data_IF_180935396907
#
_entry.id   IF_180935396907
#
_cell.length_a   1.000
_cell.length_b   1.000
_cell.length_c   1.000
_cell.angle_alpha   90.00
_cell.angle_beta   90.00
_cell.angle_gamma   90.00
#
_symmetry.space_group_name_H-M   'P 1'
#
loop_
_entity.id
_entity.type
_entity.pdbx_description
1 polymer ?
#
# COMPACT_ATOMS: atom_id res chain seq x y z
N UNK A 1 -12.47 -7.74 1.07
CA UNK A 1 -11.16 -6.99 2.24
C UNK A 1 -12.02 -8.81 3.15
N UNK A 2 -13.07 -8.29 3.65
CA UNK A 2 -12.90 -9.67 4.79
C UNK A 2 -13.04 -11.42 4.42
N UNK A 3 -13.37 -11.36 2.83
CA UNK A 3 -13.38 -12.61 2.22
C UNK A 3 -11.68 -13.18 1.84
N UNK A 4 -10.92 -11.83 1.38
CA UNK A 4 -9.59 -12.36 0.93
C UNK A 4 -8.29 -12.37 1.78
N UNK A 5 -8.41 -11.58 2.69
CA UNK A 5 -7.18 -11.14 4.29
C UNK A 5 -7.44 -12.63 5.00
N UNK A 6 -6.34 -12.95 5.09
CA UNK A 6 -5.67 -13.61 6.57
C UNK A 6 -6.19 -12.72 7.74
N UNK A 7 -6.66 -13.68 8.92
CA UNK A 7 -6.88 -12.60 10.39
C UNK A 7 -5.79 -12.26 10.65
N UNK A 8 -3.81 -12.37 10.03
CA UNK A 8 -2.81 -12.20 10.23
C UNK A 8 -2.44 -11.20 9.33
N UNK A 9 -3.19 -10.95 8.38
CA UNK A 9 -3.09 -9.68 7.61
C UNK A 9 -2.67 -8.19 8.74
N UNK A 10 -1.76 -7.38 8.29
CA UNK A 10 -1.70 -5.79 8.88
C UNK A 10 -3.11 -5.42 8.38
N UNK A 11 -4.18 -5.14 7.31
CA UNK A 11 -5.28 -4.53 6.92
C UNK A 11 -6.00 -5.91 6.84
N UNK A 12 -6.16 -6.74 8.20
CA UNK A 12 -7.67 -7.44 7.98
C UNK A 12 -8.47 -6.67 8.23
N UNK A 13 -8.47 -5.63 9.68
CA UNK A 13 -9.87 -5.01 10.12
C UNK A 13 -9.96 -3.92 9.27
N UNK A 14 -8.67 -3.46 8.46
CA UNK A 14 -9.64 -2.13 7.28
C UNK A 14 -10.82 -2.21 6.99
N UNK A 15 -11.72 -3.31 6.78
CA UNK A 15 -12.38 -3.48 5.83
C UNK A 15 -13.85 -2.88 7.02
N UNK A 16 -13.84 -2.71 9.04
CA UNK A 16 -14.36 -2.35 9.74
C UNK A 16 -14.12 -0.38 9.53
N UNK A 17 -12.88 -0.33 9.53
CA UNK A 17 -12.51 1.25 9.60
C UNK A 17 -13.35 1.52 8.15
N UNK A 18 -13.52 0.99 7.34
CA UNK A 18 -14.08 1.52 6.41
C UNK A 18 -15.65 1.02 6.18
N UNK A 19 -16.58 0.69 7.24
CA UNK A 19 -17.56 0.19 7.60
C UNK A 19 -17.62 1.37 8.62
N UNK A 20 -16.81 1.98 8.67
CA UNK A 20 -16.87 3.03 10.70
C UNK A 20 -18.01 3.98 9.62
N UNK A 21 -18.34 4.69 11.14
CA UNK A 21 -18.77 6.51 10.97
C UNK A 21 -18.00 6.92 10.75
N UNK A 22 -18.70 8.04 9.05
CA UNK A 22 -17.94 8.79 8.34
C UNK A 22 -17.52 7.99 7.33
N UNK A 23 -17.42 7.26 6.49
CA UNK A 23 -17.87 6.81 5.11
C UNK A 23 -18.78 7.00 4.61
N UNK A 24 -19.34 7.88 3.50
CA UNK A 24 -20.71 7.76 3.09
C UNK A 24 -20.81 6.73 2.25
N UNK A 25 -21.62 5.43 2.55
CA UNK A 25 -22.08 4.63 1.15
C UNK A 25 -22.80 5.62 -0.23
N UNK A 26 -22.03 6.22 -0.54
CA UNK A 26 -22.88 6.54 -1.99
C UNK A 26 -22.29 5.85 -3.09
N UNK A 27 -22.80 5.44 -3.94
CA UNK A 27 -22.78 4.81 -5.38
C UNK A 27 -22.11 6.16 -5.84
N UNK A 28 -20.67 5.67 -6.36
CA UNK A 28 -19.91 6.46 -7.59
C UNK A 28 -20.15 5.91 -8.58
N UNK A 29 -19.76 6.85 -9.43
CA UNK A 29 -20.20 6.65 -11.02
C UNK A 29 -19.72 7.88 -12.01
N UNK A 30 -18.51 7.11 -12.78
CA UNK A 30 -17.19 8.57 -13.72
C UNK A 30 -16.05 7.69 -13.61
N UNK A 31 -15.15 8.68 -14.00
CA UNK A 31 -13.99 8.07 -13.81
C UNK A 31 -12.82 7.91 -12.78
N UNK A 32 -12.51 7.37 -12.17
CA UNK A 32 -11.46 7.54 -11.11
C UNK A 32 -10.16 7.46 -12.01
N UNK A 33 -9.60 8.83 -11.78
CA UNK A 33 -8.06 9.48 -12.22
C UNK A 33 -7.12 9.59 -10.99
N UNK A 34 -5.97 8.85 -11.53
CA UNK A 34 -4.82 8.96 -10.11
C UNK A 34 -3.10 8.74 -11.41
N UNK A 35 -2.41 8.94 -10.36
CA UNK A 35 -0.76 8.31 -10.66
C UNK A 35 0.10 7.85 -10.13
N UNK A 36 0.50 6.61 -10.54
CA UNK A 36 1.33 5.95 -9.70
C UNK A 36 2.85 6.86 -9.82
N UNK A 37 3.63 6.50 -8.57
CA UNK A 37 5.02 7.28 -8.52
C UNK A 37 6.18 6.61 -9.11
N UNK A 38 5.89 5.30 -9.38
CA UNK A 38 6.93 3.96 -9.95
C UNK A 38 6.08 3.02 -10.13
N UNK A 39 6.42 2.11 -10.92
CA UNK A 39 6.14 0.53 -11.49
C UNK A 39 7.56 0.04 -11.60
N UNK A 40 7.76 -1.31 -10.79
CA UNK A 40 9.11 -2.05 -11.01
C UNK A 40 8.87 -2.94 -11.13
N UNK A 41 9.87 -3.34 -12.49
CA UNK A 41 9.56 -5.06 -12.69
C UNK A 41 10.63 -5.84 -12.26
N UNK A 42 10.68 -6.83 -11.15
CA UNK A 42 11.76 -7.69 -10.78
C UNK A 42 11.58 -8.82 -11.14
N UNK A 43 12.88 -8.68 -11.12
CA UNK A 43 13.15 -10.78 -11.16
C UNK A 43 12.45 -11.62 -9.84
N UNK A 44 11.71 -12.37 -10.19
CA UNK A 44 11.55 -13.74 -9.36
C UNK A 44 11.99 -14.43 -9.06
N UNK A 45 12.12 -15.28 -8.13
CA UNK A 45 13.29 -16.80 -7.41
C UNK A 45 12.85 -17.87 -8.57
N UNK A 46 11.75 -17.68 -9.12
CA UNK A 46 11.34 -18.84 -10.14
C UNK A 46 11.84 -18.37 -11.41
N UNK A 47 12.65 -17.37 -12.02
CA UNK A 47 12.99 -17.24 -13.12
C UNK A 47 11.99 -15.69 -13.87
N UNK A 48 10.59 -16.32 -13.41
CA UNK A 48 9.92 -14.89 -13.86
C UNK A 48 9.93 -13.32 -13.81
N UNK A 49 9.09 -12.73 -13.71
CA UNK A 49 8.75 -11.31 -13.56
C UNK A 49 7.65 -10.89 -12.56
N UNK A 50 7.49 -9.75 -11.26
CA UNK A 50 6.69 -9.41 -10.84
C UNK A 50 7.04 -7.92 -10.34
N UNK A 51 5.51 -7.69 -11.00
CA UNK A 51 5.45 -5.92 -10.74
C UNK A 51 5.13 -5.43 -9.24
N UNK A 52 6.30 -4.44 -9.06
CA UNK A 52 5.54 -3.72 -7.91
C UNK A 52 5.09 -1.95 -7.91
N UNK A 53 4.14 -1.98 -7.30
CA UNK A 53 3.53 -0.13 -7.23
C UNK A 53 4.70 0.47 -5.84
N UNK A 54 5.17 1.33 -6.50
CA UNK A 54 5.52 2.01 -5.20
C UNK A 54 5.35 3.44 -5.15
N UNK A 55 5.28 4.16 -3.97
CA UNK A 55 4.66 5.58 -3.83
C UNK A 55 4.98 6.21 -2.57
N UNK A 56 5.67 7.36 -2.76
CA UNK A 56 6.86 7.96 -2.32
C UNK A 56 5.56 8.77 -1.20
N UNK A 57 6.34 9.01 0.20
CA UNK A 57 5.08 9.29 1.63
C UNK A 57 6.34 10.55 1.90
N UNK A 58 6.30 11.51 2.23
CA UNK A 58 6.83 13.09 2.65
C UNK A 58 5.90 13.25 4.22
N UNK A 59 5.57 12.07 4.24
CA UNK A 59 4.81 12.74 5.92
C UNK A 59 5.29 12.95 6.66
N UNK A 60 4.99 13.76 7.96
CA UNK A 60 5.80 14.06 9.59
C UNK A 60 5.19 13.21 10.21
N UNK A 61 5.46 12.28 10.99
CA UNK A 61 5.22 11.09 12.17
C UNK A 61 6.16 11.74 13.37
N UNK A 62 6.88 12.90 13.30
CA UNK A 62 7.61 13.34 14.56
C UNK A 62 6.49 13.78 15.77
N UNK A 63 6.37 13.63 16.63
CA UNK A 63 5.40 13.82 17.58
C UNK A 63 5.14 15.57 17.76
N UNK A 64 4.08 15.75 17.42
CA UNK A 64 3.94 17.09 17.39
C UNK A 64 3.57 18.33 18.65
N UNK A 65 4.33 18.01 19.06
CA UNK A 65 5.29 19.71 20.23
C UNK A 65 5.90 19.99 19.85
N UNK A 66 5.41 21.36 19.09
CA UNK A 66 6.42 22.59 18.59
C UNK A 66 7.72 22.14 18.29
N UNK A 67 8.05 22.85 17.12
CA UNK A 67 9.45 23.02 16.81
C UNK A 67 10.02 23.96 17.43
N UNK A 68 9.75 24.55 18.78
CA UNK A 68 11.30 25.05 19.63
C UNK A 68 10.80 24.27 21.02
N UNK A 69 10.56 22.84 21.01
CA UNK A 69 11.21 21.81 22.33
C UNK A 69 12.51 21.74 22.06
N UNK A 70 13.70 21.97 22.45
CA UNK A 70 15.04 21.31 22.50
C UNK A 70 14.93 20.23 23.38
N UNK A 71 14.84 18.59 22.20
CA UNK A 71 14.75 17.56 22.94
C UNK A 71 13.53 16.42 22.10
N UNK A 72 12.14 17.47 21.45
CA UNK A 72 11.40 16.20 20.55
C UNK A 72 11.41 16.22 19.29
N UNK A 73 12.81 15.87 18.52
CA UNK A 73 12.90 15.63 17.43
C UNK A 73 12.22 14.44 16.64
N UNK A 74 11.93 15.00 15.52
CA UNK A 74 11.69 13.95 14.53
C UNK A 74 12.83 12.94 13.90
N UNK A 75 12.66 11.49 14.24
CA UNK A 75 13.73 10.68 13.85
C UNK A 75 13.37 9.38 13.23
N UNK A 76 14.05 8.66 12.95
CA UNK A 76 13.97 7.39 12.42
C UNK A 76 12.64 6.38 12.84
N UNK A 77 13.01 6.53 14.20
CA UNK A 77 11.87 5.71 15.56
C UNK A 77 10.41 5.95 15.42
N UNK A 78 10.23 7.22 14.42
CA UNK A 78 8.59 7.27 14.11
C UNK A 78 8.48 6.92 13.15
N UNK A 79 9.46 6.10 12.41
CA UNK A 79 9.13 5.40 10.91
C UNK A 79 9.35 4.10 11.16
N UNK A 80 9.39 3.36 12.01
CA UNK A 80 9.63 2.23 12.62
C UNK A 80 8.23 1.25 12.16
N UNK A 81 8.11 0.14 11.21
CA UNK A 81 7.50 -0.61 11.05
C UNK A 81 5.60 -0.60 11.46
N UNK A 82 5.33 -0.39 13.14
CA UNK A 82 4.50 -0.43 13.96
C UNK A 82 3.66 0.96 13.62
N UNK A 83 4.76 1.85 13.54
CA UNK A 83 4.30 3.28 13.51
C UNK A 83 3.40 3.37 11.72
N UNK A 84 4.30 2.69 11.35
CA UNK A 84 4.20 2.95 9.57
C UNK A 84 2.69 2.49 9.29
N UNK A 85 2.29 1.26 10.02
CA UNK A 85 1.28 0.17 9.96
C UNK A 85 -0.19 1.28 10.14
N UNK A 86 0.08 1.71 11.29
CA UNK A 86 -1.06 3.03 11.79
C UNK A 86 -1.12 4.13 10.79
N UNK A 87 -0.07 4.58 10.55
CA UNK A 87 -0.03 5.72 9.54
C UNK A 87 -0.80 5.44 7.89
N UNK A 88 -0.68 3.80 7.44
CA UNK A 88 -0.81 3.71 6.49
C UNK A 88 -2.49 3.44 6.63
N UNK A 89 -3.05 3.02 8.19
CA UNK A 89 -4.44 3.12 7.80
C UNK A 89 -5.39 4.17 8.15
N UNK A 90 -4.25 4.83 9.13
CA UNK A 90 -5.08 6.33 9.00
C UNK A 90 -5.45 7.05 7.71
N UNK A 91 -4.47 6.72 6.87
CA UNK A 91 -4.35 7.62 5.79
C UNK A 91 -5.38 7.17 4.47
N UNK A 92 -5.89 5.88 4.65
CA UNK A 92 -6.27 5.05 3.82
C UNK A 92 -5.09 4.80 2.96
N UNK A 93 -4.07 4.73 2.88
CA UNK A 93 -3.34 3.72 1.77
C UNK A 93 -3.75 2.95 1.54
N UNK A 94 -3.86 1.59 1.96
CA UNK A 94 -4.36 0.56 1.91
C UNK A 94 -5.50 0.55 0.66
N UNK A 95 -6.10 1.13 1.02
CA UNK A 95 -7.52 1.68 -0.40
C UNK A 95 -6.47 2.55 -1.72
N UNK A 96 -5.80 3.44 -1.85
CA UNK A 96 -4.74 3.49 -2.56
C UNK A 96 -4.19 2.88 -2.94
N UNK A 97 -3.27 1.76 -2.53
CA UNK A 97 -2.36 1.08 -3.08
C UNK A 97 -3.48 0.02 -3.97
N UNK A 98 -4.68 -0.16 -3.55
CA UNK A 98 -5.40 -1.35 -4.07
C UNK A 98 -6.07 -1.19 -5.51
N UNK A 99 -6.37 0.13 -5.57
CA UNK A 99 -6.94 1.21 -6.71
C UNK A 99 -5.65 1.03 -7.77
N UNK A 100 -4.28 1.76 -7.41
CA UNK A 100 -3.49 1.90 -8.32
C UNK A 100 -3.09 -0.11 -8.56
N UNK A 101 -3.08 -1.10 -7.64
CA UNK A 101 -3.22 -2.36 -8.07
C UNK A 101 -3.91 -2.85 -9.08
N UNK A 102 -5.45 -2.21 -9.37
CA UNK A 102 -6.30 -2.46 -10.02
C UNK A 102 -5.83 -1.98 -11.39
N UNK A 103 -5.38 -0.65 -11.48
CA UNK A 103 -4.97 0.16 -12.82
C UNK A 103 -4.11 -0.95 -13.16
N UNK A 104 -2.65 -0.95 -12.59
CA UNK A 104 -1.31 -1.78 -12.93
C UNK A 104 -2.35 -3.25 -13.31
N UNK A 105 -2.98 -4.22 -13.42
CA UNK A 105 -3.86 -5.24 -13.35
C UNK A 105 -4.72 -5.45 -14.52
N UNK A 106 -5.14 -4.11 -14.59
CA UNK A 106 -6.10 -4.10 -15.67
C UNK A 106 -4.96 -3.61 -17.05
N UNK A 107 -3.74 -2.93 -16.89
CA UNK A 107 -2.51 -2.37 -17.65
C UNK A 107 -2.12 -3.85 -18.04
N UNK A 108 -1.55 -4.70 -17.29
CA UNK A 108 -0.82 -5.70 -17.44
C UNK A 108 -1.51 -6.71 -18.36
N UNK A 109 -3.31 -7.07 -18.18
CA UNK A 109 -3.92 -7.84 -18.96
C UNK A 109 -3.47 -7.65 -20.27
N UNK A 110 -3.50 -6.21 -20.80
CA UNK A 110 -3.01 -5.77 -22.38
C UNK A 110 -1.60 -6.27 -22.44
N UNK A 111 -0.76 -6.01 -22.14
CA UNK A 111 0.47 -5.37 -22.13
C UNK A 111 1.79 -6.61 -21.88
N UNK A 112 1.30 -7.55 -20.28
CA UNK A 112 1.87 -8.56 -20.48
C UNK A 112 1.66 -9.79 -21.04
N UNK A 113 2.87 -10.46 -22.06
CA UNK A 113 2.36 -11.69 -22.43
C UNK A 113 2.04 -12.76 -21.57
N UNK A 114 0.89 -14.11 -21.56
CA UNK A 114 0.22 -14.73 -20.39
C UNK A 114 0.76 -13.93 -19.04
N UNK A 115 -0.16 -13.02 -19.20
CA UNK A 115 -0.17 -12.60 -17.81
C UNK A 115 -1.45 -12.94 -17.01
N UNK A 116 -1.05 -13.76 -15.84
CA UNK A 116 -1.30 -14.51 -14.53
C UNK A 116 -1.16 -13.24 -13.29
N UNK A 117 -1.87 -12.79 -12.97
CA UNK A 117 -1.94 -11.89 -11.56
C UNK A 117 -1.36 -12.27 -10.49
N UNK A 118 -1.64 -13.97 -10.13
CA UNK A 118 -0.92 -14.41 -9.01
C UNK A 118 0.68 -14.64 -9.01
N UNK A 119 1.38 -14.60 -10.62
CA UNK A 119 2.29 -14.40 -10.97
C UNK A 119 3.52 -13.44 -11.16
N UNK A 120 2.51 -12.17 -11.41
CA UNK A 120 2.88 -10.91 -11.69
C UNK A 120 2.58 -9.69 -10.74
N UNK A 121 1.37 -9.84 -9.84
CA UNK A 121 1.27 -8.57 -8.99
C UNK A 121 2.72 -9.13 -7.90
N UNK A 122 3.48 -8.32 -7.42
CA UNK A 122 4.06 -8.12 -6.30
C UNK A 122 3.35 -7.41 -5.43
N UNK A 123 2.25 -7.18 -5.32
CA UNK A 123 2.15 -5.52 -4.05
C UNK A 123 2.26 -4.35 -4.64
N UNK A 124 2.88 -3.55 -3.12
CA UNK A 124 3.74 -2.38 -3.16
C UNK A 124 4.06 -2.05 -2.34
N UNK A 125 4.78 -0.99 -2.29
CA UNK A 125 6.27 -0.36 -1.47
C UNK A 125 5.93 1.11 -1.10
N UNK A 126 5.54 1.55 0.28
CA UNK A 126 5.35 3.02 0.40
C UNK A 126 6.80 3.36 1.11
N UNK A 127 7.28 4.20 0.50
CA UNK A 127 8.24 4.94 1.20
C UNK A 127 8.20 6.48 1.62
N UNK A 128 8.01 6.13 3.25
CA UNK A 128 8.56 7.64 3.70
C UNK A 128 9.68 7.48 4.01
N UNK A 129 10.23 8.57 3.06
CA UNK A 129 11.96 8.82 2.81
C UNK A 129 12.14 9.80 3.95
N UNK A 130 11.46 10.55 4.40
CA UNK A 130 12.01 11.04 5.85
C UNK A 130 12.53 10.03 7.37
N UNK A 131 11.92 8.69 7.16
CA UNK A 131 12.73 7.31 7.76
C UNK A 131 13.88 6.92 7.26
N UNK A 132 14.09 7.05 6.07
CA UNK A 132 14.86 6.56 5.23
C UNK A 132 16.70 7.38 5.52
N UNK A 133 17.58 6.81 6.32
CA UNK A 133 18.39 7.26 6.52
C UNK A 133 20.00 6.68 5.67
N UNK A 134 19.29 6.66 4.75
CA UNK A 134 21.01 5.90 4.15
C UNK A 134 21.09 4.74 4.39
N UNK A 135 22.51 4.28 3.95
CA UNK A 135 23.35 2.95 4.53
C UNK A 135 23.00 2.59 6.05
N UNK A 136 22.48 3.22 6.33
CA UNK A 136 22.59 3.29 8.30
C UNK A 136 21.49 3.56 8.88
N UNK A 137 20.61 3.15 7.41
CA UNK A 137 18.61 3.05 8.18
C UNK A 137 18.59 1.96 9.12
N UNK A 138 17.90 2.14 10.77
CA UNK A 138 17.97 1.54 11.52
C UNK A 138 17.24 0.21 10.99
N UNK A 139 17.17 -0.94 11.17
CA UNK A 139 16.45 -2.27 10.87
C UNK A 139 15.14 -2.56 11.80
N UNK A 140 14.42 -2.78 12.02
CA UNK A 140 13.68 -3.18 13.33
C UNK A 140 12.75 -3.82 12.72
N UNK A 141 12.77 -5.29 13.27
CA UNK A 141 12.14 -6.24 13.05
C UNK A 141 12.41 -7.26 11.63
N UNK A 142 13.72 -7.15 11.20
CA UNK A 142 14.11 -7.22 9.56
C UNK A 142 13.83 -6.32 8.74
N UNK A 143 12.84 -5.10 9.39
CA UNK A 143 12.45 -4.42 8.02
C UNK A 143 13.37 -2.66 8.57
N UNK A 144 13.78 -2.01 7.35
CA UNK A 144 14.28 -1.02 7.71
C UNK A 144 12.94 -0.25 7.98
N UNK A 145 13.47 1.17 8.36
CA UNK A 145 12.31 2.10 8.88
C UNK A 145 12.26 2.96 7.67
N UNK A 146 11.12 3.51 7.65
CA UNK A 146 10.51 4.47 6.47
C UNK A 146 10.06 3.61 5.41
N UNK A 147 9.81 2.09 5.35
CA UNK A 147 9.48 1.28 4.76
C UNK A 147 8.70 0.60 4.94
N UNK A 148 7.11 0.49 3.98
CA UNK A 148 6.27 0.11 4.67
C UNK A 148 5.96 -1.12 2.82
N UNK A 149 5.68 -2.58 3.16
CA UNK A 149 5.09 -3.38 1.91
C UNK A 149 4.00 -4.10 2.22
N UNK A 150 3.74 -4.11 1.58
CA UNK A 150 2.06 -4.87 1.22
C UNK A 150 2.08 -5.63 0.20
N UNK A 151 1.34 -7.16 0.35
CA UNK A 151 1.31 -7.58 -1.06
C UNK A 151 -0.50 -8.23 -1.13
N UNK A 152 -1.12 -7.94 -1.11
CA UNK A 152 -2.65 -7.99 -0.90
C UNK A 152 -2.95 -9.17 -1.94
N UNK A 153 -3.90 -10.15 -1.71
CA UNK A 153 -4.04 -11.18 -2.89
C UNK A 153 -4.53 -11.08 -3.73
N UNK A 154 -3.87 -11.55 -4.90
CA UNK A 154 -4.14 -11.28 -6.68
C UNK A 154 -5.77 -11.27 -7.04
N UNK A 155 -6.59 -12.31 -6.28
CA UNK A 155 -8.28 -12.60 -6.09
C UNK A 155 -8.71 -11.43 -5.52
N UNK A 156 -8.08 -10.76 -4.60
CA UNK A 156 -8.86 -9.32 -3.92
C UNK A 156 -8.92 -7.99 -4.69
N UNK A 157 -7.46 -8.42 -5.67
CA UNK A 157 -7.36 -7.03 -6.65
C UNK A 157 -8.49 -7.54 -7.82
N UNK A 158 -8.37 -8.84 -8.31
CA UNK A 158 -9.63 -9.32 -9.50
C UNK A 158 -10.77 -8.54 -8.96
N UNK A 159 -11.44 -8.83 -7.70
CA UNK A 159 -12.62 -8.73 -7.55
C UNK A 159 -13.05 -7.36 -7.30
N UNK A 160 -12.19 -6.69 -7.29
CA UNK A 160 -12.42 -4.77 -6.98
C UNK A 160 -12.31 -4.70 -7.76
N UNK A 161 -11.21 -4.93 -9.07
CA UNK A 161 -11.32 -4.53 -10.36
C UNK A 161 -12.99 -5.16 -11.32
N UNK A 162 -13.95 -6.33 -10.88
CA UNK A 162 -14.98 -6.49 -11.31
C UNK A 162 -15.66 -5.97 -10.63
N UNK A 163 -15.69 -5.62 -9.05
CA UNK A 163 -16.70 -4.57 -8.65
C UNK A 163 -16.76 -2.86 -9.45
N UNK A 164 -15.82 -2.57 -9.74
CA UNK A 164 -15.08 -1.12 -10.59
C UNK A 164 -15.80 -1.35 -11.61
N UNK A 165 -15.80 -2.56 -12.52
CA UNK A 165 -16.58 -2.88 -13.83
C UNK A 165 -18.09 -2.96 -13.75
N UNK A 166 -18.57 -2.81 -12.08
CA UNK A 166 -20.16 -2.75 -12.47
C UNK A 166 -20.36 -4.42 -12.05
N UNK A 167 -19.68 -5.41 -11.76
CA UNK A 167 -20.13 -6.85 -11.24
C UNK A 167 -20.43 -6.59 -9.89
N UNK A 168 -21.86 -7.49 -9.94
CA UNK A 168 -21.82 -7.51 -8.41
C UNK A 168 -21.36 -8.57 -7.38
N UNK A 169 -20.73 -8.23 -6.01
CA UNK A 169 -20.27 -9.08 -5.59
C UNK A 169 -21.10 -10.24 -5.12
#
# INVERSE_FOLDING_TARGET
>A
LRSHLPPTDPFASYADLLSGPGIEHRQLRGYLVGSLDAVLRLRSADGGYRYLVVDYKTNWLGDGRSSSEPGGGLSAWHYRPAALAETMSAAHYPLQLLLYLVALHRYLRWRQPDYDPVRHLGGGLYLFVRGMCGPDTPVVNGTPTGVFAWSPPAGLVEALSGLLAGERP
#
